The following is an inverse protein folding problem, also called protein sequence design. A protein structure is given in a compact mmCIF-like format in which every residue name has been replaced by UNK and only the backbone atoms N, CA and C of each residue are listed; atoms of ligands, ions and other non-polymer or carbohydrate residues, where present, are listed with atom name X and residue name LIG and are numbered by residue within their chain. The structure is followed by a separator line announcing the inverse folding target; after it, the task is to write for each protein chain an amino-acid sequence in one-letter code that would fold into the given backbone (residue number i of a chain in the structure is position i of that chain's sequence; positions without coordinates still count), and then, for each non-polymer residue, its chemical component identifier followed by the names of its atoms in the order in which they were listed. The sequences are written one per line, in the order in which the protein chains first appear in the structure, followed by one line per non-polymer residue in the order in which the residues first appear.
data_IF_807874622312
#
_entry.id   IF_807874622312
#
_cell.length_a   1.000
_cell.length_b   1.000
_cell.length_c   1.000
_cell.angle_alpha   90.00
_cell.angle_beta   90.00
_cell.angle_gamma   90.00
#
_symmetry.space_group_name_H-M   'P 1'
#
loop_
_entity.id
_entity.type
_entity.pdbx_description
1 polymer ?
#
# COMPACT_ATOMS: atom_id res chain seq x y z
N UNK A 1 38.50 15.75 34.57
CA UNK A 1 37.41 16.70 34.05
C UNK A 1 37.93 16.77 32.43
N UNK A 2 37.06 15.50 31.39
CA UNK A 2 35.40 15.48 30.65
C UNK A 2 35.22 16.41 29.93
N UNK A 3 35.06 16.24 28.84
CA UNK A 3 33.95 15.38 28.02
C UNK A 3 34.65 14.65 27.13
N UNK A 4 34.37 13.52 26.60
CA UNK A 4 34.67 12.87 25.51
C UNK A 4 32.52 12.75 24.37
N UNK A 5 32.67 14.04 23.54
CA UNK A 5 31.34 13.18 23.37
C UNK A 5 31.05 12.48 22.50
N UNK A 6 30.93 11.25 22.31
CA UNK A 6 30.43 10.36 21.79
C UNK A 6 28.96 10.51 21.10
N UNK A 7 29.13 10.88 19.47
CA UNK A 7 28.21 10.73 19.13
C UNK A 7 27.85 9.83 18.46
N UNK A 8 27.03 8.93 19.10
CA UNK A 8 26.38 7.98 18.41
C UNK A 8 25.22 7.56 17.13
N UNK A 9 25.90 7.68 16.33
CA UNK A 9 24.93 7.02 15.16
C UNK A 9 24.60 5.91 14.78
N UNK A 10 23.04 6.20 15.46
CA UNK A 10 21.80 5.16 15.07
C UNK A 10 21.86 5.03 13.96
N UNK A 11 22.51 4.31 13.40
CA UNK A 11 22.47 3.32 11.82
C UNK A 11 20.96 2.57 11.77
N UNK A 12 19.85 3.53 11.14
CA UNK A 12 18.99 3.23 10.55
C UNK A 12 19.41 2.15 9.87
N UNK A 13 18.87 0.52 10.42
CA UNK A 13 19.26 -0.64 9.87
C UNK A 13 17.70 -0.83 9.16
N UNK A 14 17.97 -0.30 7.73
CA UNK A 14 16.82 -0.48 6.44
C UNK A 14 16.47 -2.10 6.96
N UNK A 15 15.50 -2.39 7.63
CA UNK A 15 15.17 -4.13 7.55
C UNK A 15 14.75 -4.26 6.01
N UNK A 16 15.29 -4.54 4.90
CA UNK A 16 14.92 -4.97 4.15
C UNK A 16 13.53 -5.86 4.39
N UNK A 17 12.37 -5.86 3.89
CA UNK A 17 11.17 -6.31 3.65
C UNK A 17 11.41 -7.00 2.72
N UNK A 18 11.36 -8.45 2.49
CA UNK A 18 11.33 -9.17 1.00
C UNK A 18 10.99 -9.07 0.37
N UNK A 19 10.46 -9.02 -0.94
CA UNK A 19 8.99 -8.83 -1.86
C UNK A 19 8.99 -10.26 -1.85
N UNK A 20 7.56 -10.37 -1.53
CA UNK A 20 7.16 -11.59 -1.96
C UNK A 20 6.73 -11.63 -3.36
N UNK A 21 7.31 -11.90 -4.20
CA UNK A 21 7.02 -12.09 -5.60
C UNK A 21 6.34 -13.36 -5.98
N UNK A 22 4.87 -13.73 -5.65
CA UNK A 22 4.10 -15.01 -6.38
C UNK A 22 4.71 -15.39 -7.53
N UNK A 23 5.11 -16.50 -7.46
CA UNK A 23 5.67 -16.82 -9.08
C UNK A 23 4.25 -16.74 -10.28
N UNK A 24 5.23 -15.83 -11.12
CA UNK A 24 4.22 -15.70 -12.37
C UNK A 24 3.88 -17.25 -13.00
N UNK A 25 2.83 -17.91 -12.52
CA UNK A 25 2.28 -19.08 -12.37
C UNK A 25 0.80 -18.31 -13.49
N UNK A 26 0.62 -18.96 -14.37
CA UNK A 26 -1.27 -18.36 -14.50
C UNK A 26 -1.44 -19.17 -13.66
N UNK A 27 -2.88 -18.35 -13.05
CA UNK A 27 -3.49 -19.17 -12.22
C UNK A 27 -4.80 -19.61 -12.54
N UNK A 28 -5.63 -20.72 -11.86
CA UNK A 28 -6.64 -21.31 -12.62
C UNK A 28 -7.50 -19.78 -12.58
N UNK A 29 -8.56 -20.22 -13.37
CA UNK A 29 -9.89 -19.18 -14.03
C UNK A 29 -10.81 -19.16 -12.94
N UNK A 30 -10.43 -18.45 -11.62
CA UNK A 30 -10.78 -18.40 -10.64
C UNK A 30 -10.70 -16.65 -10.45
N UNK A 31 -11.60 -15.87 -10.03
CA UNK A 31 -11.54 -14.51 -9.37
C UNK A 31 -10.03 -14.36 -8.85
N UNK A 32 -9.34 -12.51 -9.51
CA UNK A 32 -7.89 -12.32 -9.30
C UNK A 32 -8.00 -12.43 -7.81
N UNK A 33 -6.85 -12.75 -7.10
CA UNK A 33 -6.53 -12.60 -5.66
C UNK A 33 -5.34 -11.79 -6.13
N UNK A 34 -4.40 -11.09 -4.71
CA UNK A 34 -3.38 -10.24 -5.14
C UNK A 34 -2.63 -10.75 -5.53
N UNK A 35 -1.81 -10.19 -7.01
CA UNK A 35 -0.63 -10.74 -7.41
C UNK A 35 0.68 -10.31 -6.94
N UNK A 36 0.74 -9.25 -5.84
CA UNK A 36 2.13 -8.92 -4.92
C UNK A 36 1.16 -8.05 -3.46
N UNK A 37 1.67 -8.23 -2.73
CA UNK A 37 1.96 -7.71 -1.30
C UNK A 37 3.08 -7.10 -0.48
N UNK A 38 2.82 -6.26 -0.50
CA UNK A 38 4.18 -5.62 0.27
C UNK A 38 3.62 -4.78 1.81
N UNK A 39 4.39 -4.71 3.10
CA UNK A 39 4.79 -3.56 3.29
C UNK A 39 5.77 -2.72 3.33
N UNK A 40 5.48 -1.14 2.84
CA UNK A 40 5.69 -0.27 2.44
C UNK A 40 5.95 1.09 3.45
N UNK A 41 6.93 1.36 3.81
CA UNK A 41 7.28 1.66 5.20
C UNK A 41 8.56 3.62 4.72
N UNK A 42 7.33 4.63 5.07
CA UNK A 42 8.32 5.82 4.72
C UNK A 42 8.13 6.96 5.82
N UNK A 43 9.05 7.94 6.39
CA UNK A 43 8.97 8.85 7.21
C UNK A 43 8.15 9.82 6.88
N UNK A 44 7.05 10.34 7.70
CA UNK A 44 6.19 11.56 7.99
C UNK A 44 6.96 12.57 8.72
N UNK A 45 6.15 14.14 8.81
CA UNK A 45 6.32 14.71 9.62
C UNK A 45 6.40 14.36 11.31
N UNK A 46 5.56 13.49 11.34
CA UNK A 46 5.20 12.96 12.93
C UNK A 46 5.26 11.70 13.25
N UNK A 47 6.81 10.78 12.11
CA UNK A 47 7.34 10.10 12.49
C UNK A 47 7.68 8.79 11.81
N UNK A 48 7.79 7.46 11.72
CA UNK A 48 7.17 6.76 10.57
C UNK A 48 6.33 5.95 10.46
N UNK A 49 5.67 6.25 9.12
CA UNK A 49 4.73 5.48 8.63
C UNK A 49 4.41 4.08 7.82
N UNK A 50 3.41 3.39 8.35
CA UNK A 50 3.73 2.21 6.77
C UNK A 50 2.53 1.69 6.86
N UNK A 51 2.25 0.87 5.61
CA UNK A 51 0.93 0.37 4.86
C UNK A 51 0.95 -0.88 4.58
N UNK A 52 0.05 -2.01 3.94
CA UNK A 52 0.35 -2.74 3.61
C UNK A 52 -0.26 -1.87 1.88
N UNK A 53 0.33 -2.46 0.78
CA UNK A 53 0.23 -2.15 -0.11
C UNK A 53 -0.46 -3.87 -1.24
N UNK A 54 -1.33 -4.25 -1.66
CA UNK A 54 -1.54 -5.50 -2.38
C UNK A 54 -1.68 -4.65 -4.03
N UNK A 55 -1.69 -5.51 -4.40
CA UNK A 55 -1.38 -5.50 -6.21
C UNK A 55 -2.43 -6.27 -6.76
N UNK A 56 -3.76 -6.08 -7.43
CA UNK A 56 -4.72 -6.62 -8.31
C UNK A 56 -4.98 -6.36 -9.16
N UNK A 57 -4.63 -7.24 -10.22
CA UNK A 57 -5.22 -7.06 -11.70
C UNK A 57 -6.73 -7.56 -12.15
N UNK A 58 -7.20 -6.46 -12.31
CA UNK A 58 -9.23 -6.51 -12.27
C UNK A 58 -8.65 -7.41 -14.23
N UNK A 59 -10.00 -7.78 -14.43
CA UNK A 59 -10.28 -8.42 -15.85
C UNK A 59 -10.68 -7.53 -16.80
N UNK A 60 -10.86 -6.42 -15.95
CA UNK A 60 -10.95 -5.18 -16.92
C UNK A 60 -10.31 -3.85 -16.24
N UNK A 61 -9.58 -3.09 -16.63
CA UNK A 61 -8.95 -1.89 -16.29
C UNK A 61 -7.63 -2.32 -16.27
N UNK A 62 -7.22 -0.81 -15.40
CA UNK A 62 -5.16 -0.61 -14.86
C UNK A 62 -4.92 -1.74 -13.75
N UNK A 63 -3.69 -1.23 -13.12
CA UNK A 63 -3.09 -2.08 -12.28
C UNK A 63 -4.05 -1.36 -11.11
N UNK A 64 -4.60 -1.77 -10.17
CA UNK A 64 -5.19 -1.51 -8.68
C UNK A 64 -4.85 -1.94 -7.58
N UNK A 65 -3.90 -0.81 -7.50
CA UNK A 65 -3.22 -0.75 -5.94
C UNK A 65 -4.33 -0.93 -4.20
N UNK A 66 -4.66 -1.21 -3.54
CA UNK A 66 -4.94 -1.16 -2.20
C UNK A 66 -3.62 -1.09 -1.25
N UNK A 67 -3.69 0.62 -0.47
CA UNK A 67 -3.28 0.68 0.35
C UNK A 67 -3.91 0.69 1.94
N UNK A 68 -3.72 -0.68 2.13
CA UNK A 68 -4.33 -0.83 3.35
C UNK A 68 -3.64 0.12 4.84
N UNK A 69 -4.15 0.84 5.58
CA UNK A 69 -3.22 1.31 6.88
C UNK A 69 -3.39 0.15 8.06
N UNK A 70 -2.07 0.18 8.35
CA UNK A 70 -1.59 -0.53 9.98
C UNK A 70 -1.64 -0.09 10.87
N UNK A 71 -2.10 1.44 11.15
CA UNK A 71 -1.99 1.86 12.12
C UNK A 71 -3.70 1.28 12.62
N UNK A 72 -3.49 0.89 13.84
CA UNK A 72 -4.97 0.25 14.38
C UNK A 72 -5.67 2.05 14.52
N UNK A 73 -7.35 2.12 14.43
CA UNK A 73 -8.17 3.37 14.27
C UNK A 73 -7.55 4.29 15.11
N UNK A 74 -7.17 3.96 16.07
CA UNK A 74 -6.44 5.12 17.36
C UNK A 74 -5.91 6.32 16.75
N UNK A 75 -5.59 6.57 15.31
CA UNK A 75 -5.09 7.71 14.60
C UNK A 75 -5.80 7.71 13.46
N UNK A 76 -6.72 8.45 13.51
CA UNK A 76 -7.83 8.40 12.57
C UNK A 76 -7.26 9.19 11.03
N UNK A 77 -8.08 9.06 9.80
CA UNK A 77 -7.56 8.78 8.48
C UNK A 77 -6.84 10.12 7.74
N UNK A 78 -6.74 11.22 8.71
CA UNK A 78 -5.93 12.37 7.91
C UNK A 78 -4.25 12.37 7.85
N UNK A 79 -3.94 11.76 8.84
CA UNK A 79 -2.55 11.34 8.27
C UNK A 79 -2.09 10.57 7.31
N UNK A 80 -3.12 9.62 6.98
CA UNK A 80 -2.62 8.41 6.15
C UNK A 80 -2.61 9.21 4.38
N UNK A 81 -3.18 10.41 4.34
CA UNK A 81 -3.97 10.94 3.51
C UNK A 81 -2.53 12.37 2.71
N UNK A 82 -1.84 12.77 3.94
CA UNK A 82 -0.63 14.36 3.62
C UNK A 82 0.23 13.31 3.34
N UNK A 83 1.04 12.30 3.27
CA UNK A 83 2.19 11.29 2.68
C UNK A 83 1.76 10.42 1.56
N UNK A 84 0.40 9.87 1.14
CA UNK A 84 0.11 9.38 -0.15
C UNK A 84 1.06 9.31 -1.44
N UNK A 85 1.49 10.61 -1.94
CA UNK A 85 2.63 10.66 -2.93
C UNK A 85 3.96 10.22 -2.59
N UNK A 86 4.17 9.92 -0.96
CA UNK A 86 6.06 9.83 -0.34
C UNK A 86 5.11 8.11 -0.24
N UNK A 87 4.30 7.52 -0.15
CA UNK A 87 3.93 6.03 -0.28
C UNK A 87 4.19 5.90 -1.53
N UNK A 88 3.35 5.84 -2.63
CA UNK A 88 3.37 5.49 -3.72
C UNK A 88 4.63 5.46 -4.60
N UNK A 89 5.41 6.57 -4.25
CA UNK A 89 7.16 7.20 -4.50
C UNK A 89 7.46 6.10 -3.96
N UNK A 90 7.56 5.49 -2.60
CA UNK A 90 8.57 4.11 -1.77
C UNK A 90 8.40 3.13 -2.62
N UNK A 91 7.14 2.91 -2.96
CA UNK A 91 6.45 1.71 -3.53
C UNK A 91 7.12 1.17 -4.71
N UNK A 92 6.89 2.52 -5.47
CA UNK A 92 7.26 2.34 -6.78
C UNK A 92 8.99 2.34 -7.01
N UNK A 93 9.72 2.97 -5.71
CA UNK A 93 11.03 2.65 -5.95
C UNK A 93 11.58 1.49 -5.70
N UNK A 94 10.98 0.45 -4.43
CA UNK A 94 11.23 -0.62 -4.57
C UNK A 94 10.63 -1.38 -5.56
N UNK A 95 9.69 -1.33 -6.62
CA UNK A 95 9.44 -2.21 -7.41
C UNK A 95 9.64 -2.07 -8.56
N UNK A 96 10.61 -0.90 -8.67
CA UNK A 96 11.35 -0.15 -10.11
C UNK A 96 11.78 -1.63 -10.99
N UNK A 97 11.20 -1.41 -12.36
CA UNK A 97 11.61 -2.50 -13.36
C UNK A 97 11.15 -4.06 -13.26
N UNK A 98 9.94 -4.32 -12.05
CA UNK A 98 9.39 -5.40 -11.63
C UNK A 98 7.95 -4.96 -11.93
N UNK A 99 7.34 -3.44 -11.73
CA UNK A 99 6.01 -3.48 -12.51
C UNK A 99 6.08 -3.19 -14.19
N UNK A 100 5.44 -4.08 -14.81
CA UNK A 100 5.49 -4.02 -15.87
C UNK A 100 4.63 -2.90 -16.29
N UNK A 101 3.86 -1.88 -15.61
CA UNK A 101 2.70 -0.68 -15.64
C UNK A 101 2.95 0.40 -15.43
N UNK A 102 2.92 1.28 -16.31
CA UNK A 102 3.62 2.78 -15.98
C UNK A 102 2.60 3.50 -14.84
N UNK A 103 3.70 4.23 -14.20
CA UNK A 103 2.29 4.98 -13.02
C UNK A 103 1.19 5.22 -13.07
N UNK A 104 1.23 6.03 -14.13
CA UNK A 104 -0.39 7.04 -14.73
C UNK A 104 -1.48 5.63 -15.08
N UNK A 105 -0.74 4.17 -15.25
CA UNK A 105 -1.71 3.36 -15.22
C UNK A 105 -1.72 2.64 -14.20
N UNK A 106 -1.48 3.32 -12.71
CA UNK A 106 -2.01 2.91 -11.73
C UNK A 106 -2.96 3.01 -11.14
N UNK A 107 -3.93 2.66 -10.37
CA UNK A 107 -5.17 2.98 -9.86
C UNK A 107 -4.86 2.94 -8.36
N UNK A 108 -4.81 3.57 -7.95
CA UNK A 108 -4.86 3.77 -5.97
C UNK A 108 -6.14 3.86 -5.22
N UNK A 109 -6.29 3.21 -4.25
CA UNK A 109 -7.19 3.08 -3.12
C UNK A 109 -6.40 2.84 -2.07
N UNK A 110 -6.77 4.41 -1.24
CA UNK A 110 -6.33 3.93 0.32
C UNK A 110 -7.57 3.28 0.94
N UNK A 111 -7.22 2.43 1.77
CA UNK A 111 -8.26 0.78 2.56
C UNK A 111 -7.74 1.62 3.93
N UNK A 112 -9.37 1.73 4.61
CA UNK A 112 -9.37 2.49 5.79
C UNK A 112 -10.57 1.42 6.46
N UNK A 113 -10.33 0.18 7.45
CA UNK A 113 -10.78 -0.85 8.41
C UNK A 113 -10.28 -1.50 8.95
N UNK A 114 -11.17 -1.83 10.31
CA UNK A 114 -10.88 -2.61 11.32
C UNK A 114 -10.90 -3.92 11.29
N UNK A 115 -10.36 -4.79 10.83
CA UNK A 115 -10.44 -6.33 10.60
C UNK A 115 -11.13 -6.95 12.34
N UNK A 116 -10.77 -6.31 13.22
CA UNK A 116 -11.73 -6.62 14.59
C UNK A 116 -13.21 -5.82 14.78
N UNK A 117 -13.67 -4.83 13.86
CA UNK A 117 -14.59 -3.61 14.19
C UNK A 117 -15.79 -4.18 13.22
N UNK A 118 -16.99 -4.02 13.45
CA UNK A 118 -17.93 -4.68 12.94
C UNK A 118 -18.45 -2.97 11.73
N UNK A 119 -17.45 -2.33 11.49
CA UNK A 119 -17.53 -1.05 10.25
C UNK A 119 -17.32 -1.49 9.63
N UNK A 120 -17.69 -1.10 8.00
CA UNK A 120 -17.81 -1.41 6.97
C UNK A 120 -16.35 -1.07 6.47
N UNK A 121 -15.99 -1.84 5.49
CA UNK A 121 -14.55 -1.21 5.02
C UNK A 121 -14.49 0.60 4.26
N UNK A 122 -13.74 0.86 4.43
CA UNK A 122 -13.61 1.90 3.62
C UNK A 122 -12.63 2.27 2.71
N UNK A 123 -13.21 2.51 0.79
CA UNK A 123 -12.37 2.82 0.18
C UNK A 123 -12.28 4.76 0.08
N UNK A 124 -10.71 5.01 -0.08
CA UNK A 124 -11.11 6.62 -0.93
C UNK A 124 -10.25 6.07 -2.37
N UNK A 125 -10.43 6.56 -3.08
CA UNK A 125 -9.65 6.65 -4.38
C UNK A 125 -8.99 8.04 -3.97
N UNK A 126 -7.57 7.29 -4.45
CA UNK A 126 -6.95 8.63 -4.18
C UNK A 126 -6.19 8.80 -5.43
N UNK A 127 -6.71 10.59 -6.56
CA UNK A 127 -6.28 10.84 -7.43
C UNK A 127 -4.46 11.34 -7.90
N UNK A 128 -3.89 10.31 -8.61
CA UNK A 128 -2.38 10.99 -8.56
C UNK A 128 -1.97 11.09 -10.23
N UNK A 129 -1.66 12.02 -10.24
CA UNK A 129 -0.33 12.46 -11.94
C UNK A 129 0.70 12.30 -11.55
N UNK A 130 1.35 11.11 -12.36
CA UNK A 130 2.92 11.16 -13.09
C UNK A 130 3.44 12.59 -13.73
N UNK A 131 4.30 13.29 -13.11
CA UNK A 131 5.40 13.84 -13.87
C UNK A 131 6.46 13.72 -14.66
N UNK A 132 7.03 12.33 -14.97
CA UNK A 132 8.01 11.94 -15.23
C UNK A 132 9.18 11.68 -14.03
N UNK A 133 8.58 11.88 -13.15
CA UNK A 133 9.73 12.05 -12.15
C UNK A 133 9.37 11.08 -10.83
N UNK A 134 8.12 11.84 -10.36
CA UNK A 134 7.04 11.79 -9.40
C UNK A 134 5.70 11.47 -9.38
N UNK A 135 5.36 10.78 -8.26
CA UNK A 135 3.62 11.05 -8.00
C UNK A 135 3.89 12.79 -7.79
N UNK A 136 2.17 13.54 -8.16
CA UNK A 136 1.95 14.89 -7.77
C UNK A 136 0.12 14.35 -6.79
N UNK A 137 0.49 14.80 -5.67
CA UNK A 137 -1.53 14.69 -5.25
C UNK A 137 -2.53 15.39 -6.25
N UNK A 138 -3.44 14.76 -6.29
CA UNK A 138 -4.65 14.28 -6.98
C UNK A 138 -5.71 15.12 -5.70
N UNK A 139 -7.05 15.06 -6.15
CA UNK A 139 -8.37 14.50 -5.54
C UNK A 139 -7.99 13.61 -5.06
N UNK A 140 -8.97 13.48 -3.36
CA UNK A 140 -9.18 12.58 -3.12
C UNK A 140 -10.97 12.08 -2.71
N UNK A 141 -11.48 11.21 -3.46
CA UNK A 141 -12.73 10.60 -2.95
C UNK A 141 -13.26 9.40 -2.47
N UNK A 142 -13.94 9.64 -1.12
CA UNK A 142 -14.61 8.69 -0.45
C UNK A 142 -15.23 7.79 -1.24
N UNK A 143 -15.09 6.48 -1.75
CA UNK A 143 -16.33 5.56 -2.03
C UNK A 143 -17.34 5.37 -1.47
N UNK A 144 -18.41 5.46 -2.14
CA UNK A 144 -19.69 4.62 -1.77
C UNK A 144 -19.23 3.21 -1.97
N UNK A 145 -20.02 2.43 -1.02
CA UNK A 145 -19.65 0.94 -1.41
C UNK A 145 -20.11 0.11 -2.41
N UNK A 146 -21.31 0.75 -3.25
CA UNK A 146 -21.43 0.41 -4.93
C UNK A 146 -20.19 1.04 -5.44
N UNK A 147 -19.67 1.88 -5.35
CA UNK A 147 -18.43 2.85 -6.32
C UNK A 147 -17.13 1.77 -5.76
N UNK A 148 -16.88 1.51 -4.45
CA UNK A 148 -15.81 0.34 -4.40
C UNK A 148 -16.45 -1.16 -4.60
N UNK A 149 -17.40 -1.62 -4.80
CA UNK A 149 -18.14 -2.63 -5.29
C UNK A 149 -17.62 -2.60 -6.68
N UNK A 150 -17.99 -1.52 -7.88
CA UNK A 150 -17.62 -1.64 -9.43
C UNK A 150 -15.78 -1.78 -9.33
N UNK A 151 -15.37 -1.45 -8.29
CA UNK A 151 -13.55 -1.20 -8.91
C UNK A 151 -12.98 -2.85 -8.39
N UNK A 152 -13.49 -3.60 -7.42
CA UNK A 152 -13.67 -4.56 -6.96
C UNK A 152 -14.00 -5.79 -7.31
N UNK A 153 -14.86 -5.51 -7.95
CA UNK A 153 -16.37 -6.74 -7.96
C UNK A 153 -15.48 -8.15 -8.37
N UNK A 154 -14.80 -8.42 -9.22
CA UNK A 154 -14.15 -9.16 -9.98
C UNK A 154 -13.03 -9.81 -9.03
N UNK A 155 -12.40 -9.06 -7.97
CA UNK A 155 -11.65 -9.16 -6.53
C UNK A 155 -11.85 -10.17 -5.98
N UNK A 156 -10.99 -10.85 -5.13
CA UNK A 156 -10.92 -11.91 -4.18
C UNK A 156 -10.03 -10.56 -2.94
N UNK A 157 -10.87 -10.07 -2.21
CA UNK A 157 -10.02 -9.10 -1.18
C UNK A 157 -9.63 -9.34 -0.07
N UNK A 158 -8.97 -10.49 -0.03
CA UNK A 158 -8.28 -11.07 1.52
C UNK A 158 -8.34 -10.03 2.13
N UNK A 159 -8.71 -10.67 4.19
CA UNK A 159 -8.28 -9.52 5.03
C UNK A 159 -6.79 -9.50 5.34
N UNK A 160 -6.67 -8.14 5.63
CA UNK A 160 -5.81 -7.88 6.27
C UNK A 160 -4.94 -8.51 6.96
N UNK A 161 -4.98 -8.82 8.29
CA UNK A 161 -4.59 -9.81 8.86
C UNK A 161 -3.95 -11.47 8.42
N UNK A 162 -5.06 -11.56 7.37
CA UNK A 162 -4.15 -12.86 7.09
C UNK A 162 -3.46 -12.90 5.69
N UNK A 163 -3.30 -11.69 5.10
CA UNK A 163 -2.01 -11.12 4.08
C UNK A 163 -0.90 -11.31 4.83
N UNK A 164 -1.21 -10.16 6.03
CA UNK A 164 0.09 -10.11 6.93
C UNK A 164 0.88 -11.67 7.53
N UNK A 165 0.03 -12.29 7.80
CA UNK A 165 0.21 -13.47 8.38
C UNK A 165 1.47 -14.21 7.33
N UNK A 166 0.34 -14.78 5.92
CA UNK A 166 1.29 -14.86 4.25
C UNK A 166 2.14 -14.24 4.72
N UNK A 167 2.60 -12.92 4.84
CA UNK A 167 3.91 -12.32 4.65
C UNK A 167 5.03 -12.86 5.61
N UNK A 168 4.68 -13.07 7.02
CA UNK A 168 5.23 -13.45 8.03
C UNK A 168 5.67 -14.99 7.95
N UNK A 169 5.05 -15.62 7.36
CA UNK A 169 5.36 -16.87 7.12
C UNK A 169 6.37 -17.45 6.13
N UNK A 170 6.66 -16.67 4.87
CA UNK A 170 7.42 -16.25 3.99
C UNK A 170 8.57 -15.83 3.99
N UNK A 171 9.05 -15.26 4.95
CA UNK A 171 10.62 -14.48 5.47
C UNK A 171 11.36 -15.12 6.27
#
# INVERSE_FOLDING_TARGET
MGNRNKSTRNCCAVRRTRLVTPDHSPLPEGRPHYRMAQIVQWSTTRGPARCLVRGYRPSKGSLLLIASDLRGIAHAATDFTDSFTTMAETFHRVWRGRLLVAPEQITWLAHFGDPAAAQPNTFTHVEMRWDGTRYLSGAEHRLTADQAGELTTDLVLEPVPQVLDSLRTAA
#
